data_IF_260877190931
#
_entry.id   IF_260877190931
#
_cell.length_a   1.000
_cell.length_b   1.000
_cell.length_c   1.000
_cell.angle_alpha   90.00
_cell.angle_beta   90.00
_cell.angle_gamma   90.00
#
_symmetry.space_group_name_H-M   'P 1'
#
loop_
_entity.id
_entity.type
_entity.pdbx_description
1 polymer ?
#
# COMPACT_ATOMS: atom_id res chain seq x y z
N UNK A 1 20.22 57.64 57.75
CA UNK A 1 19.05 57.55 56.61
C UNK A 1 19.67 57.30 55.51
N UNK A 2 20.69 57.61 54.91
CA UNK A 2 21.52 57.02 53.77
C UNK A 2 21.96 55.51 53.52
N UNK A 3 22.04 54.85 54.89
CA UNK A 3 22.55 54.07 55.19
C UNK A 3 21.94 52.69 54.60
N UNK A 4 20.43 52.83 55.18
CA UNK A 4 19.56 51.55 55.34
C UNK A 4 19.01 51.76 53.54
N UNK A 5 18.57 52.60 52.95
CA UNK A 5 18.25 52.57 51.36
C UNK A 5 19.27 51.56 50.59
N UNK A 6 20.65 52.16 50.99
CA UNK A 6 22.13 51.11 50.05
C UNK A 6 22.14 49.58 50.54
N UNK A 7 21.83 49.20 51.69
CA UNK A 7 21.30 48.08 52.26
C UNK A 7 20.16 47.47 51.60
N UNK A 8 19.14 48.02 51.84
CA UNK A 8 17.58 47.48 50.75
C UNK A 8 17.89 47.80 49.71
N UNK A 9 18.65 48.41 49.03
CA UNK A 9 18.92 48.13 46.83
C UNK A 9 19.84 47.01 46.93
N UNK A 10 20.96 46.73 47.75
CA UNK A 10 21.77 45.59 47.44
C UNK A 10 20.34 44.23 47.92
N UNK A 11 20.15 44.02 48.62
CA UNK A 11 18.92 43.10 49.41
C UNK A 11 17.77 42.60 48.02
N UNK A 12 17.44 43.99 47.50
CA UNK A 12 16.49 43.39 46.16
C UNK A 12 17.25 43.64 44.90
N UNK A 13 18.72 44.01 44.59
CA UNK A 13 19.39 43.60 43.49
C UNK A 13 19.70 42.16 43.34
N UNK A 14 20.23 41.48 44.88
CA UNK A 14 20.47 39.92 45.03
C UNK A 14 19.08 39.36 44.26
N UNK A 15 18.31 39.41 45.01
CA UNK A 15 16.68 38.96 44.72
C UNK A 15 16.49 38.50 43.49
N UNK A 16 16.81 39.67 42.52
CA UNK A 16 16.46 39.70 41.37
C UNK A 16 17.18 38.73 40.34
N UNK A 17 18.90 38.70 40.81
CA UNK A 17 19.73 37.97 40.04
C UNK A 17 19.28 36.14 40.41
N UNK A 18 18.89 35.94 40.91
CA UNK A 18 18.60 34.16 41.74
C UNK A 18 17.62 33.61 40.28
N UNK A 19 17.13 34.50 40.09
CA UNK A 19 15.75 34.31 38.82
C UNK A 19 15.53 33.53 37.46
N UNK A 20 17.30 33.67 36.85
CA UNK A 20 18.08 33.57 35.84
C UNK A 20 18.24 32.46 35.40
N UNK A 21 18.67 31.20 36.51
CA UNK A 21 18.95 30.02 35.91
C UNK A 21 17.84 29.42 35.86
N UNK A 22 17.06 29.65 34.79
CA UNK A 22 16.23 28.72 33.92
C UNK A 22 17.09 27.70 33.41
N UNK A 23 17.35 26.50 34.12
CA UNK A 23 17.39 25.64 33.05
C UNK A 23 16.95 24.71 31.67
N UNK A 24 17.39 25.17 30.65
CA UNK A 24 17.46 25.01 29.78
C UNK A 24 17.26 23.27 29.14
N UNK A 25 16.66 22.80 29.89
CA UNK A 25 16.58 21.01 29.80
C UNK A 25 16.02 20.90 28.11
N UNK A 26 16.87 21.26 27.36
CA UNK A 26 16.99 20.45 25.97
C UNK A 26 17.06 18.83 25.74
N UNK A 27 15.68 18.69 26.37
CA UNK A 27 15.40 17.10 26.63
C UNK A 27 15.17 16.99 24.57
N UNK A 28 16.02 16.23 24.03
CA UNK A 28 15.86 15.83 22.88
C UNK A 28 14.51 15.06 22.85
N UNK A 29 13.25 15.78 22.23
CA UNK A 29 11.99 15.05 22.66
C UNK A 29 12.38 13.86 20.91
N UNK A 30 12.60 12.95 21.61
CA UNK A 30 12.06 11.37 20.80
C UNK A 30 11.25 11.97 20.25
N UNK A 31 10.86 12.18 18.84
CA UNK A 31 9.39 12.04 18.28
C UNK A 31 8.33 10.88 18.96
N UNK A 32 7.77 11.10 20.07
CA UNK A 32 6.55 10.07 20.63
C UNK A 32 5.80 10.04 19.45
N UNK A 33 5.51 9.24 18.85
CA UNK A 33 4.90 8.45 18.14
C UNK A 33 3.52 8.97 18.69
N UNK A 34 2.45 9.77 18.14
CA UNK A 34 0.99 9.26 18.45
C UNK A 34 0.54 8.27 18.84
N UNK A 35 -0.66 8.50 20.13
CA UNK A 35 -0.91 7.01 20.32
C UNK A 35 -1.64 6.35 18.81
N UNK A 36 -2.66 7.13 18.40
CA UNK A 36 -3.17 7.54 17.24
C UNK A 36 -2.25 6.74 15.72
N UNK A 37 -0.95 6.94 15.86
CA UNK A 37 0.14 6.89 14.69
C UNK A 37 0.57 5.60 15.14
N UNK A 38 0.66 4.97 16.34
CA UNK A 38 0.80 3.82 16.31
C UNK A 38 0.24 2.22 16.41
N UNK A 39 -1.12 2.74 16.20
CA UNK A 39 -2.38 2.13 16.59
C UNK A 39 -2.27 1.90 14.85
N UNK A 40 -2.05 3.03 14.16
CA UNK A 40 -2.41 2.98 12.79
C UNK A 40 -1.38 1.85 12.39
N UNK A 41 -0.35 2.30 12.78
CA UNK A 41 0.77 1.54 12.62
C UNK A 41 1.08 -0.32 12.53
N UNK A 42 0.35 -0.29 14.17
CA UNK A 42 0.23 -1.70 14.50
C UNK A 42 -1.10 -2.19 13.94
N UNK A 43 -1.77 -1.61 13.34
CA UNK A 43 -3.33 -2.52 12.03
C UNK A 43 -2.69 -2.64 11.12
N UNK A 44 -1.83 -1.98 10.33
CA UNK A 44 -0.86 -2.45 8.96
C UNK A 44 -0.07 -3.34 8.91
N UNK A 45 0.67 -3.28 10.45
CA UNK A 45 1.56 -4.13 10.40
C UNK A 45 1.15 -5.93 10.36
N UNK A 46 -0.57 -6.27 11.43
CA UNK A 46 -1.18 -7.04 11.60
C UNK A 46 -1.72 -7.49 10.45
N UNK A 47 -2.50 -7.04 9.59
CA UNK A 47 -2.60 -6.85 7.86
C UNK A 47 -1.28 -7.43 6.71
N UNK A 48 -0.29 -7.10 7.16
CA UNK A 48 0.83 -8.15 6.47
C UNK A 48 1.22 -8.65 7.03
N UNK A 49 1.28 -9.10 8.40
CA UNK A 49 1.47 -10.41 9.39
C UNK A 49 0.49 -11.40 8.74
N UNK A 50 -0.68 -11.47 8.83
CA UNK A 50 -1.55 -11.96 8.46
C UNK A 50 -1.77 -12.52 7.00
N UNK A 51 -1.13 -11.76 5.97
CA UNK A 51 -1.19 -11.99 4.51
C UNK A 51 -0.66 -12.92 4.62
N UNK A 52 -1.39 -13.97 2.98
CA UNK A 52 -1.14 -15.06 2.63
C UNK A 52 0.49 -15.23 2.17
N UNK A 53 0.69 -16.28 2.77
CA UNK A 53 2.14 -16.32 2.28
C UNK A 53 2.51 -17.67 1.79
N UNK A 54 3.00 -17.67 0.03
CA UNK A 54 3.18 -18.80 -0.27
C UNK A 54 4.35 -18.23 -1.24
N UNK A 55 5.16 -19.65 -1.69
CA UNK A 55 6.84 -19.47 -2.56
C UNK A 55 5.84 -20.06 -4.07
N UNK A 56 4.97 -21.08 -4.59
CA UNK A 56 4.07 -21.03 -5.48
C UNK A 56 2.62 -21.08 -5.20
N UNK A 57 1.64 -20.80 -6.36
CA UNK A 57 0.63 -20.55 -6.12
C UNK A 57 -0.23 -21.25 -7.40
N UNK A 58 -1.20 -21.94 -7.00
CA UNK A 58 -1.97 -22.35 -8.98
C UNK A 58 -3.61 -22.28 -8.70
N UNK A 59 -4.19 -21.56 -8.94
CA UNK A 59 -5.76 -21.24 -8.30
C UNK A 59 -6.00 -21.02 -9.97
N UNK A 60 -7.67 -21.52 -9.89
CA UNK A 60 -8.93 -21.34 -10.82
C UNK A 60 -9.72 -20.25 -10.69
N UNK A 61 -9.65 -19.65 -11.37
CA UNK A 61 -10.91 -17.87 -11.49
C UNK A 61 -11.65 -18.30 -12.51
N UNK A 62 -12.88 -17.64 -11.98
CA UNK A 62 -13.91 -17.42 -12.92
C UNK A 62 -13.77 -15.87 -12.62
N UNK A 63 -13.94 -15.42 -14.26
CA UNK A 63 -13.65 -13.66 -14.06
C UNK A 63 -14.66 -13.02 -15.21
N UNK A 64 -15.68 -12.19 -14.32
CA UNK A 64 -16.76 -11.98 -14.86
C UNK A 64 -16.16 -10.29 -15.45
N UNK A 65 -16.04 -9.64 -17.41
CA UNK A 65 -15.52 -8.60 -17.56
C UNK A 65 -16.52 -7.81 -17.92
N UNK A 66 -17.16 -6.91 -17.08
CA UNK A 66 -18.54 -6.03 -17.81
C UNK A 66 -17.76 -4.66 -18.43
N UNK A 67 -17.62 -4.67 -19.77
CA UNK A 67 -16.71 -3.41 -20.50
C UNK A 67 -17.87 -2.82 -21.71
N UNK A 68 -18.21 -1.57 -21.71
CA UNK A 68 -19.06 -1.03 -22.15
C UNK A 68 -19.77 -1.70 -23.75
N UNK A 69 -20.63 -2.14 -23.70
CA UNK A 69 -21.45 -3.17 -24.60
C UNK A 69 -20.61 -4.16 -25.06
N UNK A 70 -20.18 -4.59 -24.30
CA UNK A 70 -19.93 -6.59 -24.34
C UNK A 70 -19.59 -6.92 -22.54
N UNK A 71 -20.08 -8.14 -21.97
CA UNK A 71 -20.10 -8.30 -21.34
C UNK A 71 -19.25 -10.31 -22.01
N UNK A 72 -18.42 -10.67 -21.22
CA UNK A 72 -17.59 -11.63 -21.00
C UNK A 72 -17.43 -12.33 -19.78
N UNK A 73 -17.47 -13.62 -19.67
CA UNK A 73 -17.22 -14.42 -19.05
C UNK A 73 -16.14 -15.74 -19.09
N UNK A 74 -15.21 -15.64 -18.27
CA UNK A 74 -13.90 -16.86 -18.24
C UNK A 74 -13.70 -17.17 -17.46
N UNK A 75 -13.01 -18.66 -17.56
CA UNK A 75 -12.30 -19.46 -16.53
C UNK A 75 -10.80 -18.75 -16.90
N UNK A 76 -10.00 -18.74 -15.92
CA UNK A 76 -8.57 -17.97 -15.83
C UNK A 76 -8.13 -19.40 -14.82
N UNK A 77 -7.22 -20.19 -15.61
CA UNK A 77 -6.04 -21.26 -15.02
C UNK A 77 -4.58 -20.17 -14.39
N UNK A 78 -4.55 -19.89 -13.43
CA UNK A 78 -3.51 -18.93 -12.76
C UNK A 78 -2.31 -19.60 -12.22
N UNK A 79 -1.07 -19.69 -12.71
CA UNK A 79 -0.01 -20.09 -12.31
C UNK A 79 1.14 -19.08 -11.67
N UNK A 80 1.33 -18.69 -10.44
CA UNK A 80 2.40 -18.06 -10.29
C UNK A 80 3.78 -18.38 -9.14
N UNK A 81 4.63 -18.37 -9.26
CA UNK A 81 5.65 -18.05 -8.61
C UNK A 81 6.39 -16.69 -8.06
N UNK A 82 6.51 -16.92 -6.43
CA UNK A 82 6.34 -15.37 -5.81
C UNK A 82 7.21 -14.56 -6.36
N UNK A 83 6.98 -13.09 -6.60
CA UNK A 83 8.28 -12.28 -6.69
C UNK A 83 9.24 -12.78 -7.94
N UNK A 84 8.74 -13.48 -9.17
CA UNK A 84 9.50 -14.02 -10.38
C UNK A 84 8.85 -14.21 -11.56
N UNK A 85 7.49 -14.78 -11.55
CA UNK A 85 6.84 -14.68 -12.75
C UNK A 85 5.13 -15.39 -12.32
N UNK A 86 4.28 -14.61 -13.07
CA UNK A 86 2.79 -15.63 -13.35
C UNK A 86 2.00 -15.43 -14.71
N UNK A 87 1.45 -17.00 -15.17
CA UNK A 87 0.68 -17.00 -15.75
C UNK A 87 -0.64 -17.14 -15.64
N UNK A 88 -1.49 -16.33 -16.65
CA UNK A 88 -2.76 -16.74 -16.77
C UNK A 88 -3.03 -17.19 -18.19
N UNK A 89 -3.96 -18.58 -17.70
CA UNK A 89 -4.17 -18.81 -19.33
C UNK A 89 -6.15 -18.67 -19.29
N UNK A 90 -6.27 -17.99 -20.16
CA UNK A 90 -7.21 -17.87 -20.43
C UNK A 90 -8.59 -18.64 -21.01
N UNK A 91 -9.85 -19.15 -21.01
CA UNK A 91 -10.52 -20.39 -20.98
C UNK A 91 -12.01 -20.00 -21.63
N UNK A 92 -12.19 -18.84 -22.54
CA UNK A 92 -13.86 -18.62 -22.27
C UNK A 92 -14.75 -19.60 -22.54
N UNK A 93 -14.20 -20.47 -23.52
CA UNK A 93 -15.34 -22.03 -24.03
C UNK A 93 -14.67 -23.26 -23.69
N UNK A 94 -15.70 -23.85 -23.53
CA UNK A 94 -15.34 -25.29 -22.96
C UNK A 94 -13.56 -25.79 -22.51
N UNK A 95 -13.24 -24.69 -21.45
CA UNK A 95 -11.95 -24.79 -21.37
C UNK A 95 -10.55 -24.99 -22.04
N UNK A 96 -11.00 -24.26 -23.53
CA UNK A 96 -10.19 -24.19 -24.70
C UNK A 96 -9.61 -22.80 -23.96
N UNK A 97 -7.51 -22.44 -24.39
CA UNK A 97 -7.13 -21.85 -24.15
C UNK A 97 -7.10 -21.17 -24.74
N UNK A 98 -7.79 -19.48 -25.30
CA UNK A 98 -7.92 -18.66 -26.35
C UNK A 98 -6.38 -17.70 -25.79
N UNK A 99 -6.26 -17.18 -25.00
CA UNK A 99 -4.88 -16.18 -24.28
C UNK A 99 -3.98 -16.71 -23.19
N UNK A 100 -2.82 -16.67 -23.32
CA UNK A 100 -2.02 -17.04 -22.36
C UNK A 100 -1.48 -15.35 -22.32
N UNK A 101 -1.61 -15.59 -20.85
CA UNK A 101 -0.69 -14.02 -20.51
C UNK A 101 0.58 -14.38 -19.50
N UNK A 102 1.56 -13.83 -19.47
CA UNK A 102 2.95 -14.03 -19.20
C UNK A 102 3.44 -13.17 -18.53
N UNK A 103 3.21 -12.97 -17.25
CA UNK A 103 4.16 -11.53 -16.27
C UNK A 103 5.48 -11.95 -15.46
N UNK A 104 6.24 -11.22 -16.48
CA UNK A 104 7.63 -11.27 -15.42
C UNK A 104 7.59 -10.02 -14.63
N UNK A 105 9.14 -9.91 -14.03
CA UNK A 105 9.20 -8.38 -13.40
C UNK A 105 9.23 -6.92 -14.32
N UNK A 106 9.36 -7.63 -15.75
CA UNK A 106 9.69 -6.45 -16.30
C UNK A 106 9.01 -6.39 -17.84
N UNK A 107 8.25 -7.50 -18.54
CA UNK A 107 7.81 -7.97 -19.77
C UNK A 107 6.32 -8.35 -19.35
N UNK A 108 5.54 -8.11 -20.24
CA UNK A 108 4.97 -8.84 -20.50
C UNK A 108 4.25 -9.15 -21.97
N UNK A 109 3.64 -11.09 -21.82
CA UNK A 109 3.71 -11.66 -22.77
C UNK A 109 2.07 -12.16 -22.98
N UNK A 110 1.71 -11.71 -24.38
CA UNK A 110 0.27 -12.20 -24.55
C UNK A 110 0.37 -12.95 -25.89
N UNK A 111 -0.49 -13.98 -25.74
CA UNK A 111 -0.22 -15.03 -26.87
C UNK A 111 -2.17 -15.10 -27.34
N UNK A 112 -1.89 -15.20 -28.53
CA UNK A 112 -3.45 -15.18 -28.75
C UNK A 112 -3.35 -16.07 -29.66
N UNK A 113 -3.80 -17.21 -29.23
CA UNK A 113 -3.67 -18.53 -30.29
C UNK A 113 -5.24 -18.48 -31.03
N UNK A 114 -6.24 -17.64 -30.66
CA UNK A 114 -7.11 -17.37 -32.19
C UNK A 114 -6.89 -16.78 -33.67
N UNK A 115 -6.01 -16.03 -32.86
CA UNK A 115 -5.60 -14.77 -34.03
C UNK A 115 -3.85 -15.24 -34.54
N UNK A 116 -3.18 -16.43 -33.60
CA UNK A 116 -1.97 -16.63 -34.03
C UNK A 116 -1.11 -15.68 -34.39
N UNK A 117 -1.25 -14.51 -32.66
CA UNK A 117 -0.35 -13.77 -32.93
C UNK A 117 -0.07 -13.25 -31.34
N UNK A 118 1.12 -12.98 -31.27
CA UNK A 118 1.98 -12.53 -29.72
C UNK A 118 2.47 -11.29 -29.41
N UNK A 119 2.32 -10.85 -28.42
CA UNK A 119 2.77 -9.56 -28.29
C UNK A 119 3.83 -9.90 -26.85
N UNK A 120 4.94 -8.84 -26.80
CA UNK A 120 5.80 -8.71 -25.56
C UNK A 120 5.73 -7.10 -25.70
N UNK A 121 5.31 -6.90 -24.43
CA UNK A 121 5.58 -5.29 -23.91
C UNK A 121 6.35 -5.30 -22.72
N UNK A 122 7.04 -4.03 -22.03
CA UNK A 122 7.47 -3.91 -21.44
C UNK A 122 6.33 -2.70 -20.11
N UNK A 123 6.24 -2.82 -19.19
CA UNK A 123 5.58 -2.51 -18.01
C UNK A 123 6.17 -0.92 -18.10
N UNK A 124 6.88 -0.10 -18.83
CA UNK A 124 7.61 0.76 -18.78
C UNK A 124 7.10 1.58 -20.55
N UNK A 125 6.43 1.24 -20.99
CA UNK A 125 5.85 1.25 -22.37
C UNK A 125 4.20 1.57 -22.52
N UNK A 126 3.86 0.67 -21.10
CA UNK A 126 2.59 0.73 -20.98
C UNK A 126 1.95 1.90 -19.60
N UNK A 127 3.18 2.43 -19.20
CA UNK A 127 2.69 3.10 -18.52
C UNK A 127 2.74 4.71 -19.16
N UNK A 128 1.71 5.46 -20.01
CA UNK A 128 1.74 6.71 -20.72
C UNK A 128 0.71 6.19 -21.43
N UNK A 129 0.15 4.52 -21.69
CA UNK A 129 -1.22 4.35 -22.64
C UNK A 129 -2.39 3.87 -21.80
N UNK A 130 -1.76 3.79 -20.42
CA UNK A 130 -3.15 3.38 -19.42
C UNK A 130 -3.10 4.51 -18.33
N UNK A 131 -4.36 4.96 -18.23
CA UNK A 131 -4.36 5.67 -16.73
C UNK A 131 -4.03 5.19 -15.41
N UNK A 132 -3.64 4.17 -15.29
CA UNK A 132 -3.07 3.28 -14.35
C UNK A 132 -1.50 2.92 -13.78
N UNK A 133 -0.97 3.28 -13.17
CA UNK A 133 0.93 2.72 -12.72
C UNK A 133 1.06 1.70 -12.06
N UNK A 134 0.61 0.19 -12.76
CA UNK A 134 0.61 -0.78 -12.42
C UNK A 134 2.22 -1.51 -13.03
N UNK A 135 2.73 -2.32 -11.99
CA UNK A 135 3.98 -2.93 -12.28
C UNK A 135 3.54 -4.36 -12.15
N UNK A 136 4.50 -5.38 -12.16
CA UNK A 136 4.53 -6.95 -11.69
C UNK A 136 3.93 -7.14 -10.02
N UNK A 137 4.43 -6.33 -9.01
CA UNK A 137 4.33 -6.64 -7.87
C UNK A 137 2.75 -6.00 -7.47
N UNK A 138 2.49 -4.91 -7.92
CA UNK A 138 1.13 -4.58 -7.70
C UNK A 138 0.21 -5.48 -8.48
N UNK A 139 -0.06 -5.81 -9.98
CA UNK A 139 -0.41 -6.91 -10.20
C UNK A 139 -0.29 -8.43 -9.52
N UNK A 140 0.67 -8.81 -8.88
CA UNK A 140 0.41 -9.89 -7.55
C UNK A 140 -0.10 -9.78 -6.82
N UNK A 141 0.17 -8.54 -5.93
CA UNK A 141 -0.67 -8.19 -5.17
C UNK A 141 -1.92 -8.25 -5.02
N UNK A 142 -2.91 -7.60 -6.52
CA UNK A 142 -3.82 -7.64 -6.96
C UNK A 142 -4.62 -9.24 -6.70
N UNK A 143 -4.09 -10.31 -7.26
CA UNK A 143 -3.95 -11.62 -7.50
C UNK A 143 -3.99 -12.48 -6.10
N UNK A 144 -3.33 -12.14 -4.92
CA UNK A 144 -3.07 -12.51 -4.17
C UNK A 144 -4.03 -11.92 -3.05
N UNK A 145 -4.84 -10.78 -3.21
CA UNK A 145 -5.44 -10.04 -1.87
C UNK A 145 -4.38 -9.62 -1.45
N UNK A 146 -3.26 -9.09 -1.39
CA UNK A 146 -2.36 -8.13 -0.81
C UNK A 146 -2.59 -6.27 -0.88
N UNK A 147 -2.55 -5.89 0.09
CA UNK A 147 -2.40 -4.83 0.24
C UNK A 147 -1.07 -4.33 -0.87
N UNK A 148 -1.11 -3.49 -1.85
CA UNK A 148 0.00 -2.47 -2.59
C UNK A 148 -0.36 -0.87 -2.62
N UNK A 149 0.44 -0.34 -3.47
CA UNK A 149 0.67 1.24 -3.49
C UNK A 149 0.76 0.91 -4.98
N UNK A 150 -0.02 1.65 -6.12
CA UNK A 150 0.34 1.46 -7.73
C UNK A 150 1.90 2.11 -7.53
N UNK A 151 2.60 1.43 -8.27
CA UNK A 151 4.37 1.90 -8.68
C UNK A 151 5.01 1.83 -8.26
N UNK A 152 4.82 1.12 -6.64
CA UNK A 152 5.80 0.51 -5.66
C UNK A 152 6.01 -1.12 -5.58
N UNK A 153 7.22 -1.33 -5.46
CA UNK A 153 7.28 -2.91 -5.24
C UNK A 153 6.60 -3.85 -4.26
N UNK A 154 6.19 -3.01 -3.26
CA UNK A 154 5.57 -3.59 -2.05
C UNK A 154 5.12 -2.41 -1.32
N UNK A 155 4.62 -3.06 0.34
CA UNK A 155 4.20 -2.10 0.98
C UNK A 155 5.61 -2.35 2.06
N UNK A 156 5.43 -1.37 3.39
CA UNK A 156 6.75 -1.85 4.18
C UNK A 156 6.09 -0.07 5.43
N UNK A 157 6.45 -0.58 6.45
CA UNK A 157 6.16 0.73 7.58
C UNK A 157 5.63 1.95 7.06
N UNK A 158 6.97 2.92 5.77
CA UNK A 158 7.05 3.59 5.62
C UNK A 158 6.34 4.07 4.41
N UNK A 159 5.22 2.89 4.46
CA UNK A 159 4.26 3.25 3.15
C UNK A 159 2.78 3.15 4.16
N UNK A 160 2.76 3.30 5.51
CA UNK A 160 1.32 3.38 6.03
C UNK A 160 0.43 4.50 5.99
N UNK A 161 1.22 5.71 6.30
CA UNK A 161 0.76 6.78 5.96
C UNK A 161 0.21 7.20 4.76
N UNK A 162 0.08 6.55 3.59
CA UNK A 162 -0.15 6.57 2.60
C UNK A 162 -1.90 6.15 2.59
N UNK A 163 -2.11 5.12 3.16
CA UNK A 163 -3.61 4.55 3.27
C UNK A 163 -3.90 5.53 4.40
N UNK A 164 -5.54 5.34 3.75
CA UNK A 164 -6.44 5.98 4.92
C UNK A 164 -7.23 4.91 5.32
N UNK A 165 -7.78 4.42 6.60
CA UNK A 165 -8.25 3.60 7.25
C UNK A 165 -9.64 4.54 7.60
N UNK A 166 -10.64 3.74 7.60
CA UNK A 166 -11.90 4.36 7.59
C UNK A 166 -12.90 2.87 8.54
N UNK A 167 -13.33 2.63 9.82
CA UNK A 167 -13.57 1.43 10.20
C UNK A 167 -14.82 1.96 10.36
N UNK A 168 -15.45 1.52 10.48
CA UNK A 168 -17.36 1.47 10.83
C UNK A 168 -17.43 0.03 10.97
N UNK A 169 -17.73 -0.34 12.30
CA UNK A 169 -17.90 -1.89 12.46
C UNK A 169 -16.73 -2.61 12.58
N UNK A 170 -17.04 -3.92 12.15
CA UNK A 170 -16.75 -5.22 11.74
C UNK A 170 -15.44 -5.07 10.69
N UNK A 171 -15.78 -4.75 9.89
CA UNK A 171 -14.96 -4.21 8.42
C UNK A 171 -14.43 -2.93 8.48
N UNK A 172 -13.49 -2.99 8.19
CA UNK A 172 -12.39 -1.41 7.83
C UNK A 172 -12.49 -1.43 6.84
N UNK A 173 -12.47 0.07 5.77
CA UNK A 173 -12.23 0.38 4.87
C UNK A 173 -10.80 1.06 4.74
N UNK A 174 -10.13 0.56 3.56
CA UNK A 174 -8.81 1.05 3.57
C UNK A 174 -8.45 1.37 1.94
N UNK A 175 -8.23 2.93 1.98
CA UNK A 175 -7.64 3.46 0.87
C UNK A 175 -6.51 4.13 0.49
N UNK A 176 -6.15 3.95 -0.63
CA UNK A 176 -5.03 4.61 -1.57
C UNK A 176 -5.28 5.21 -2.20
N UNK A 177 -4.14 6.30 -2.92
CA UNK A 177 -4.41 6.30 -4.42
C UNK A 177 -3.02 6.60 -4.89
N UNK A 178 -2.84 6.50 -6.52
CA UNK A 178 -2.04 6.62 -6.79
C UNK A 178 -1.35 8.22 -7.31
N UNK A 179 -0.47 7.98 -8.08
CA UNK A 179 0.31 9.30 -8.73
C UNK A 179 -1.12 10.78 -9.55
N UNK A 180 -1.74 9.65 -9.99
CA UNK A 180 -2.81 10.66 -10.86
C UNK A 180 -4.11 10.60 -9.94
N UNK A 181 -4.06 10.13 -8.55
CA UNK A 181 -5.15 10.57 -7.76
C UNK A 181 -6.20 9.52 -7.97
N UNK A 182 -6.11 7.93 -9.10
CA UNK A 182 -6.93 7.55 -8.70
C UNK A 182 -7.13 6.53 -7.45
N UNK A 183 -8.30 5.80 -7.07
CA UNK A 183 -8.55 5.45 -5.98
C UNK A 183 -8.45 3.77 -6.09
N UNK A 184 -7.64 3.31 -5.05
CA UNK A 184 -7.80 1.90 -4.62
C UNK A 184 -8.32 1.57 -2.85
N UNK A 185 -9.36 0.52 -3.41
CA UNK A 185 -10.08 0.27 -1.92
C UNK A 185 -10.06 -0.81 -1.17
N UNK A 186 -9.77 -1.40 -0.59
CA UNK A 186 -9.28 -2.79 0.25
C UNK A 186 -10.51 -2.88 1.07
N UNK A 187 -10.89 -4.14 1.91
CA UNK A 187 -11.84 -4.53 2.50
C UNK A 187 -11.32 -5.03 3.88
N UNK A 188 -11.14 -5.42 5.08
CA UNK A 188 -10.68 -6.03 5.79
C UNK A 188 -11.64 -6.51 6.90
N UNK A 189 -11.26 -7.62 7.37
CA UNK A 189 -12.52 -8.18 8.93
C UNK A 189 -11.11 -8.41 9.79
N UNK A 190 -11.45 -7.50 10.37
CA UNK A 190 -10.47 -7.31 11.78
C UNK A 190 -8.97 -7.00 10.94
N UNK A 191 -7.91 -7.99 10.56
CA UNK A 191 -6.95 -7.53 10.21
C UNK A 191 -6.34 -8.24 8.66
N UNK A 192 -7.92 -9.38 7.97
CA UNK A 192 -7.44 -9.55 7.01
C UNK A 192 -8.53 -9.60 6.13
N UNK A 193 -7.31 -8.93 4.66
CA UNK A 193 -8.14 -8.69 3.87
C UNK A 193 -9.02 -8.99 2.88
N UNK A 194 -10.19 -9.07 2.59
CA UNK A 194 -11.50 -9.65 1.86
C UNK A 194 -11.76 -9.19 0.73
N UNK A 195 -11.28 -7.90 0.04
CA UNK A 195 -11.94 -7.77 -1.37
C UNK A 195 -10.61 -6.37 -1.48
N UNK A 196 -10.61 -6.54 -2.78
CA UNK A 196 -9.98 -4.97 -3.24
C UNK A 196 -10.31 -4.66 -4.37
N UNK A 197 -10.93 -3.46 -4.78
CA UNK A 197 -11.41 -2.52 -5.65
C UNK A 197 -10.92 -1.55 -6.02
#
# INVERSE_FOLDING_TARGET
MKRDYFLTFLLCGGLLLSMLTGCKSSKKVGTVESASVKAHNEFFQSVEDQSFQFRTLTARLNVDLDIPGKQMSSRVDMKMVKDSAFQLSVQPFLGIEIFRIELSRDTIKVVDRMNKRYMIENYSNLQGQTPIEFNFYNLQALFTNHLFIPGEQGVSRKHYNRFKLNQEGPVAEIKTKDAMGLFYTFKADGEEILHST
#
